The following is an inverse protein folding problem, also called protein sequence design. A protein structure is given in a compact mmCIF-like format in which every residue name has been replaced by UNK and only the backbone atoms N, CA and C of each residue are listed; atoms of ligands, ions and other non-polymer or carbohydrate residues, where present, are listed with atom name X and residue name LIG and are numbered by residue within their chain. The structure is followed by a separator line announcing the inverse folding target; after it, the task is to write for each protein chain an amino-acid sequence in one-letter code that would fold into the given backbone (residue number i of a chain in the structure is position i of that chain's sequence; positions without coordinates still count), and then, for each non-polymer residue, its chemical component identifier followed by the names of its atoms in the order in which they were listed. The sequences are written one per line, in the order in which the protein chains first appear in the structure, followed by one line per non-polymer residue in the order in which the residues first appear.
data_IF_298766903455
#
_entry.id   IF_298766903455
#
_cell.length_a   1.000
_cell.length_b   1.000
_cell.length_c   1.000
_cell.angle_alpha   90.00
_cell.angle_beta   90.00
_cell.angle_gamma   90.00
#
_symmetry.space_group_name_H-M   'P 1'
#
loop_
_entity.id
_entity.type
_entity.pdbx_description
1 polymer ?
#
# COMPACT_ATOMS: atom_id res chain seq x y z
N UNK A 1 3.47 13.41 -6.03
CA UNK A 1 2.22 13.53 -6.94
C UNK A 1 2.23 15.13 -7.67
N UNK A 2 3.54 14.58 -8.44
CA UNK A 2 3.56 15.87 -9.72
C UNK A 2 2.82 15.25 -10.53
N UNK A 3 2.47 14.24 -11.31
CA UNK A 3 1.36 13.70 -11.92
C UNK A 3 0.25 14.90 -12.13
N UNK A 4 -0.67 15.00 -13.27
CA UNK A 4 -2.19 15.26 -12.98
C UNK A 4 -2.87 14.80 -12.11
N UNK A 5 -3.83 15.00 -11.16
CA UNK A 5 -4.78 14.85 -10.58
C UNK A 5 -5.60 13.53 -10.94
N UNK A 6 -6.20 13.33 -12.16
CA UNK A 6 -6.74 12.00 -12.37
C UNK A 6 -6.02 11.37 -12.67
N UNK A 7 -4.83 11.23 -13.19
CA UNK A 7 -4.01 10.31 -13.26
C UNK A 7 -2.99 9.72 -11.93
N UNK A 8 -3.00 10.73 -11.02
CA UNK A 8 -2.65 10.07 -9.53
C UNK A 8 -3.41 9.17 -8.95
N UNK A 9 -4.62 9.75 -8.78
CA UNK A 9 -6.27 9.02 -8.90
C UNK A 9 -5.91 7.72 -9.18
N UNK A 10 -6.01 7.48 -10.74
CA UNK A 10 -5.90 6.44 -10.98
C UNK A 10 -4.99 5.50 -10.77
N UNK A 11 -3.85 5.94 -10.57
CA UNK A 11 -2.54 5.17 -10.35
C UNK A 11 -2.81 4.50 -8.51
N UNK A 12 -3.12 5.31 -7.94
CA UNK A 12 -2.94 4.92 -6.14
C UNK A 12 -4.00 4.30 -6.09
N UNK A 13 -5.29 4.50 -6.76
CA UNK A 13 -6.13 4.07 -6.20
C UNK A 13 -6.70 2.54 -6.78
N UNK A 14 -6.14 2.83 -8.15
CA UNK A 14 -7.10 1.79 -8.98
C UNK A 14 -6.12 0.77 -9.52
N UNK A 15 -4.93 0.74 -9.75
CA UNK A 15 -3.77 -0.06 -10.27
C UNK A 15 -2.30 -0.47 -9.34
N UNK A 16 -1.91 0.28 -8.66
CA UNK A 16 -0.68 0.42 -8.16
C UNK A 16 -1.16 -0.61 -6.59
N UNK A 17 -1.87 -0.23 -5.78
CA UNK A 17 -1.84 -1.02 -4.61
C UNK A 17 -3.24 -2.44 -4.89
N UNK A 18 -3.90 -2.11 -5.91
CA UNK A 18 -4.97 -3.64 -6.34
C UNK A 18 -3.98 -4.75 -7.27
N UNK A 19 -3.01 -4.32 -7.91
CA UNK A 19 -1.61 -5.78 -8.37
C UNK A 19 -1.25 -6.07 -7.52
N UNK A 20 -0.75 -5.16 -6.34
CA UNK A 20 0.24 -5.76 -5.50
C UNK A 20 -0.95 -6.94 -4.59
N UNK A 21 -2.08 -5.97 -4.35
CA UNK A 21 -2.94 -7.09 -3.22
C UNK A 21 -3.65 -8.72 -4.23
N UNK A 22 -3.78 -8.00 -5.72
CA UNK A 22 -4.26 -9.20 -6.42
C UNK A 22 -2.97 -10.22 -6.87
N UNK A 23 -2.04 -10.62 -6.99
CA UNK A 23 -0.83 -11.38 -6.79
C UNK A 23 -0.92 -11.95 -5.33
N UNK A 24 -0.76 -11.30 -4.36
CA UNK A 24 -0.77 -12.25 -2.99
C UNK A 24 -2.01 -13.13 -3.01
N UNK A 25 -3.03 -12.72 -3.19
CA UNK A 25 -4.33 -12.91 -3.22
C UNK A 25 -4.37 -14.18 -3.86
N UNK A 26 -3.79 -14.16 -5.22
CA UNK A 26 -3.49 -15.37 -6.60
C UNK A 26 -2.57 -16.33 -5.96
N UNK A 27 -1.37 -16.03 -4.98
CA UNK A 27 -0.64 -16.83 -4.36
C UNK A 27 -0.73 -17.44 -3.18
N UNK A 28 -2.09 -17.18 -2.67
CA UNK A 28 -2.92 -17.33 -1.21
C UNK A 28 -2.24 -18.95 -1.05
N UNK A 29 -2.56 -19.93 -1.94
CA UNK A 29 -2.41 -21.46 -1.35
C UNK A 29 -0.87 -21.52 -0.97
N UNK A 30 -0.01 -20.87 -1.83
CA UNK A 30 1.78 -21.09 -1.78
C UNK A 30 1.89 -20.31 -0.31
N UNK A 31 1.10 -19.23 0.63
CA UNK A 31 1.40 -18.24 1.48
C UNK A 31 1.08 -19.25 2.46
N UNK A 32 0.23 -20.23 2.66
CA UNK A 32 -0.62 -20.52 3.34
C UNK A 32 0.58 -21.81 4.42
N UNK A 33 1.30 -22.56 3.21
CA UNK A 33 1.96 -23.52 3.89
C UNK A 33 3.22 -23.65 4.97
N UNK A 34 3.96 -21.91 4.56
CA UNK A 34 5.31 -21.45 5.35
C UNK A 34 4.76 -20.32 6.26
N UNK A 35 4.63 -20.89 7.93
CA UNK A 35 4.10 -19.97 8.84
C UNK A 35 5.12 -18.28 8.88
N UNK A 36 5.99 -18.78 8.79
CA UNK A 36 6.92 -17.38 8.55
C UNK A 36 6.85 -16.65 7.32
N UNK A 37 6.25 -17.00 6.37
CA UNK A 37 5.92 -16.24 4.78
C UNK A 37 4.55 -15.59 5.78
N UNK A 38 3.62 -15.58 6.38
CA UNK A 38 2.86 -14.62 6.94
C UNK A 38 2.70 -13.84 7.52
N UNK A 39 3.99 -14.23 8.70
CA UNK A 39 4.70 -13.18 9.56
C UNK A 39 5.25 -12.14 9.43
N UNK A 40 6.21 -12.45 7.86
CA UNK A 40 7.03 -11.60 7.01
C UNK A 40 5.99 -10.51 6.57
N UNK A 41 5.48 -10.62 5.66
CA UNK A 41 3.81 -10.22 5.38
C UNK A 41 3.14 -8.88 6.10
N UNK A 42 3.16 -9.64 7.44
CA UNK A 42 2.17 -9.01 8.10
C UNK A 42 2.65 -7.70 8.85
N UNK A 43 4.34 -8.27 9.33
CA UNK A 43 5.22 -7.01 9.95
C UNK A 43 5.67 -6.27 8.86
N UNK A 44 6.01 -6.33 8.00
CA UNK A 44 6.15 -5.70 6.59
C UNK A 44 4.86 -4.68 6.79
N UNK A 45 4.00 -5.01 6.46
CA UNK A 45 2.89 -4.14 6.27
C UNK A 45 2.24 -3.10 7.20
N UNK A 46 2.64 -4.06 8.94
CA UNK A 46 2.17 -3.20 9.60
C UNK A 46 3.48 -1.59 9.79
N UNK A 47 4.56 -2.19 9.42
CA UNK A 47 5.80 -1.28 9.87
C UNK A 47 5.45 -0.62 8.73
N UNK A 48 5.32 -0.16 7.74
CA UNK A 48 4.82 0.46 6.21
C UNK A 48 3.79 1.24 7.01
N UNK A 49 2.50 0.57 7.06
CA UNK A 49 1.54 1.69 7.47
C UNK A 49 1.14 2.23 8.28
N UNK A 50 2.11 2.29 9.75
CA UNK A 50 2.65 3.21 10.69
C UNK A 50 3.57 3.80 10.23
N UNK A 51 4.48 4.16 9.48
CA UNK A 51 5.52 5.19 8.68
C UNK A 51 4.61 6.08 7.53
N UNK A 52 3.63 5.53 7.74
CA UNK A 52 3.24 6.63 6.14
C UNK A 52 1.96 6.82 7.09
N UNK A 53 1.25 6.59 7.86
CA UNK A 53 0.32 7.19 8.54
C UNK A 53 0.56 8.51 9.70
N UNK A 54 2.10 8.16 10.13
CA UNK A 54 2.78 9.04 10.78
C UNK A 54 3.17 10.11 10.38
N UNK A 55 3.31 9.99 8.76
CA UNK A 55 4.07 10.61 8.00
C UNK A 55 3.13 11.34 6.91
N UNK A 56 2.13 10.89 6.87
CA UNK A 56 0.47 11.50 6.38
C UNK A 56 0.33 12.84 7.18
N UNK A 57 0.38 12.60 8.63
CA UNK A 57 -0.38 14.03 9.63
C UNK A 57 0.27 14.70 9.61
N UNK A 58 1.85 14.90 9.38
CA UNK A 58 2.70 16.44 9.05
C UNK A 58 2.42 17.01 7.76
N UNK A 59 1.88 16.04 6.70
CA UNK A 59 2.22 16.86 5.38
C UNK A 59 0.72 17.56 4.50
N UNK A 60 1.40 18.86 4.22
CA UNK A 60 0.54 19.93 3.84
C UNK A 60 -0.13 20.37 2.40
N UNK A 61 0.16 19.22 1.55
CA UNK A 61 -0.09 18.94 0.34
C UNK A 61 -1.42 17.76 0.43
N UNK A 62 -2.62 17.92 0.53
CA UNK A 62 -3.72 17.06 0.32
C UNK A 62 -3.22 15.89 -0.80
N UNK A 63 -3.04 16.30 -1.77
CA UNK A 63 -2.98 15.22 -2.94
C UNK A 63 -1.54 14.16 -2.30
N UNK A 64 -0.75 14.82 -1.36
CA UNK A 64 0.35 13.97 -0.84
C UNK A 64 -0.34 13.11 0.44
N UNK A 65 -0.72 13.69 1.18
CA UNK A 65 -2.20 13.56 2.42
C UNK A 65 -2.49 11.90 1.95
N UNK A 66 -3.52 11.84 1.03
CA UNK A 66 -4.25 11.18 0.08
C UNK A 66 -2.74 10.14 -0.32
N UNK A 67 -2.22 10.23 -0.55
CA UNK A 67 -1.25 9.10 -1.42
C UNK A 67 -0.48 8.49 -0.17
N UNK A 68 -0.31 8.66 0.91
CA UNK A 68 0.32 8.30 1.92
C UNK A 68 -0.82 7.38 2.83
N UNK A 69 -1.91 7.77 2.34
CA UNK A 69 -3.74 6.67 2.76
C UNK A 69 -3.17 5.56 1.86
N UNK A 70 -2.75 5.44 1.05
CA UNK A 70 -3.02 4.24 0.27
C UNK A 70 -1.79 3.11 -0.07
#
# INVERSE_FOLDING_TARGET
MEGPTPLSALIHAATMVTAGIFMIARCSPLFEYPPMALIVITSARATTSFLAETTGILENDLKRVIAYST
#
